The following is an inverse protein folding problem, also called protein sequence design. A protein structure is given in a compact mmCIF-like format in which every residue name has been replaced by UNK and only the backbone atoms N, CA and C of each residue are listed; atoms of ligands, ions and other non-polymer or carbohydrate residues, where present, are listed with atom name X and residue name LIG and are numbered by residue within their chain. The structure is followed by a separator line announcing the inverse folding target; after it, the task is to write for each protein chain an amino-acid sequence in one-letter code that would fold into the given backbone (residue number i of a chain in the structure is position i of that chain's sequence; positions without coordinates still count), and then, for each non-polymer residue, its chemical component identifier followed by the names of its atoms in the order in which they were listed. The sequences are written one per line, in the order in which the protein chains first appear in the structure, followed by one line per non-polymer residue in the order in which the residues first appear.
data_IF_164184278937
#
_entry.id   IF_164184278937
#
_cell.length_a   1.000
_cell.length_b   1.000
_cell.length_c   1.000
_cell.angle_alpha   90.00
_cell.angle_beta   90.00
_cell.angle_gamma   90.00
#
_symmetry.space_group_name_H-M   'P 1'
#
loop_
_entity.id
_entity.type
_entity.pdbx_description
1 polymer ?
#
# COMPACT_ATOMS: atom_id res chain seq x y z
N UNK A 1 8.61 9.53 -35.01
CA UNK A 1 8.81 9.07 -33.32
C UNK A 1 9.13 8.01 -33.67
N UNK A 2 10.18 7.75 -33.14
CA UNK A 2 10.43 5.99 -32.64
C UNK A 2 9.68 5.58 -31.52
N UNK A 3 8.89 5.01 -31.18
CA UNK A 3 8.39 4.42 -29.71
C UNK A 3 9.42 3.08 -29.47
N UNK A 4 9.83 3.01 -28.86
CA UNK A 4 11.10 2.03 -28.34
C UNK A 4 9.84 0.67 -27.02
N UNK A 5 10.53 -0.16 -28.03
CA UNK A 5 9.31 -1.62 -27.88
C UNK A 5 9.39 -1.74 -26.14
N UNK A 6 10.35 -0.92 -25.63
CA UNK A 6 10.67 -1.10 -24.02
C UNK A 6 9.27 0.20 -23.05
N UNK A 7 9.12 0.35 -24.45
CA UNK A 7 7.82 1.99 -23.32
C UNK A 7 6.59 1.39 -23.46
N UNK A 8 6.19 0.33 -24.82
CA UNK A 8 5.22 -0.48 -25.69
C UNK A 8 5.28 -1.23 -24.23
N UNK A 9 5.87 -2.04 -23.57
CA UNK A 9 5.51 -2.83 -22.90
C UNK A 9 4.91 -1.93 -21.36
N UNK A 10 5.77 -1.10 -20.86
CA UNK A 10 5.22 -0.70 -19.51
C UNK A 10 4.14 -0.02 -20.00
N UNK A 11 3.62 0.75 -21.03
CA UNK A 11 2.26 1.00 -21.15
C UNK A 11 1.46 -0.26 -21.22
N UNK A 12 1.38 -1.40 -21.59
CA UNK A 12 0.52 -2.34 -21.63
C UNK A 12 0.08 -3.16 -20.77
N UNK A 13 1.49 -2.70 -19.51
CA UNK A 13 0.72 -3.23 -18.07
C UNK A 13 0.06 -2.04 -17.10
N UNK A 14 0.56 -0.59 -17.89
CA UNK A 14 -0.05 0.28 -16.92
C UNK A 14 -1.84 0.35 -17.33
N UNK A 15 -2.27 -0.40 -18.55
CA UNK A 15 -3.90 -0.34 -18.89
C UNK A 15 -3.88 -1.72 -18.15
N UNK A 16 -3.85 -2.91 -17.61
CA UNK A 16 -3.56 -3.58 -16.96
C UNK A 16 -5.04 -3.88 -15.78
N UNK A 17 -4.25 -2.34 -15.41
CA UNK A 17 -5.12 -2.46 -13.72
C UNK A 17 -5.76 -1.17 -13.51
N UNK A 18 -6.54 -0.29 -15.26
CA UNK A 18 -7.17 0.74 -14.68
C UNK A 18 -8.19 1.12 -14.16
N UNK A 19 -8.80 0.00 -13.62
CA UNK A 19 -10.01 0.46 -12.60
C UNK A 19 -9.38 0.30 -11.61
N UNK A 20 -8.64 -1.19 -11.01
CA UNK A 20 -8.27 -0.89 -9.80
C UNK A 20 -7.51 0.19 -9.41
N UNK A 21 -6.89 0.83 -10.03
CA UNK A 21 -6.45 2.18 -9.87
C UNK A 21 -7.62 3.47 -9.47
N UNK A 22 -8.10 3.52 -10.72
CA UNK A 22 -9.35 4.34 -10.54
C UNK A 22 -9.83 3.91 -9.06
N UNK A 23 -10.33 2.94 -8.92
CA UNK A 23 -11.23 2.60 -7.50
C UNK A 23 -10.38 2.03 -6.33
N UNK A 24 -9.14 2.78 -6.82
CA UNK A 24 -8.41 2.35 -5.38
C UNK A 24 -8.72 3.39 -3.86
N UNK A 25 -8.77 2.73 -2.96
CA UNK A 25 -9.46 3.86 -1.56
C UNK A 25 -8.43 4.45 -1.60
N UNK A 26 -8.75 5.85 -0.76
CA UNK A 26 -7.79 6.92 -0.42
C UNK A 26 -8.11 6.88 0.60
N UNK A 27 -8.96 6.94 1.18
CA UNK A 27 -9.19 7.05 2.69
C UNK A 27 -9.34 5.90 3.46
N UNK A 28 -9.18 5.62 4.82
CA UNK A 28 -9.49 4.28 5.24
C UNK A 28 -10.91 3.92 5.70
N UNK A 29 -11.70 4.94 5.41
CA UNK A 29 -13.33 4.91 5.82
C UNK A 29 -14.11 4.42 3.95
N UNK A 30 -12.90 4.00 3.00
CA UNK A 30 -13.32 3.96 1.52
C UNK A 30 -12.98 2.23 1.37
N UNK A 31 -12.68 1.75 2.63
CA UNK A 31 -11.83 0.20 2.19
C UNK A 31 -13.39 -0.64 2.53
N UNK A 32 -13.13 -1.29 1.91
CA UNK A 32 -14.16 -1.99 1.49
C UNK A 32 -14.03 -3.87 2.34
N UNK A 33 -13.34 -4.07 1.78
CA UNK A 33 -12.54 -5.23 2.34
C UNK A 33 -11.22 -4.68 4.07
N UNK A 34 -11.29 -5.75 4.65
CA UNK A 34 -10.85 -5.43 5.92
C UNK A 34 -11.42 -4.56 7.10
N UNK A 35 -12.46 -4.00 6.56
CA UNK A 35 -13.87 -2.52 7.61
C UNK A 35 -12.67 -2.75 9.10
N UNK A 36 -12.98 -3.65 9.76
CA UNK A 36 -12.52 -3.34 11.26
C UNK A 36 -11.24 -3.04 11.04
N UNK A 37 -10.00 -3.15 10.62
CA UNK A 37 -8.59 -3.38 10.70
C UNK A 37 -8.30 -1.58 10.41
N UNK A 38 -9.62 -0.96 9.31
CA UNK A 38 -9.41 0.30 8.97
C UNK A 38 -9.70 1.36 9.91
N UNK A 39 -11.57 0.91 10.37
CA UNK A 39 -11.67 1.68 11.62
C UNK A 39 -10.73 1.64 13.19
N UNK A 40 -10.22 0.32 13.64
CA UNK A 40 -9.22 0.40 14.23
C UNK A 40 -7.80 1.26 14.05
N UNK A 41 -7.35 1.29 13.03
CA UNK A 41 -6.41 2.23 12.74
C UNK A 41 -6.65 3.91 12.46
N UNK A 42 -7.77 4.22 12.03
CA UNK A 42 -8.71 5.56 12.15
C UNK A 42 -8.54 6.29 13.65
N UNK A 43 -9.01 5.01 14.81
CA UNK A 43 -8.55 4.87 16.38
C UNK A 43 -7.51 5.19 16.72
N UNK A 44 -6.41 4.56 16.21
CA UNK A 44 -5.61 5.12 16.43
C UNK A 44 -5.37 5.92 16.19
N UNK A 45 -4.78 6.66 15.11
CA UNK A 45 -4.75 7.97 14.69
C UNK A 45 -5.20 8.65 15.71
N UNK A 46 -6.15 9.15 15.43
CA UNK A 46 -6.87 9.89 16.59
C UNK A 46 -6.58 10.02 17.56
N UNK A 47 -6.13 9.15 18.60
CA UNK A 47 -5.70 8.87 19.90
C UNK A 47 -4.14 9.56 19.78
N UNK A 48 -3.43 9.86 18.65
CA UNK A 48 -1.98 10.49 18.60
C UNK A 48 -0.75 9.49 18.97
N UNK A 49 -1.58 8.19 19.04
CA UNK A 49 -0.70 6.90 19.51
C UNK A 49 0.15 6.02 17.93
N UNK A 50 1.07 7.01 17.75
CA UNK A 50 1.57 6.23 16.07
C UNK A 50 2.63 5.27 16.34
N UNK A 51 2.03 4.35 16.52
CA UNK A 51 3.29 3.63 17.00
C UNK A 51 3.61 1.94 15.07
N UNK A 52 4.91 1.57 15.59
CA UNK A 52 5.11 1.13 14.13
C UNK A 52 4.61 -0.10 13.82
N UNK A 53 4.10 -0.11 12.09
CA UNK A 53 3.23 -1.65 11.86
C UNK A 53 3.67 -2.19 11.26
N UNK A 54 3.48 -3.63 10.95
CA UNK A 54 3.39 -4.40 10.15
C UNK A 54 2.06 -4.86 9.37
N UNK A 55 2.07 -4.86 8.12
CA UNK A 55 1.02 -5.32 7.52
C UNK A 55 1.24 -6.59 6.83
N UNK A 56 0.64 -7.62 7.03
CA UNK A 56 0.78 -9.29 6.92
C UNK A 56 -0.49 -9.39 6.03
N UNK A 57 -0.90 -10.42 4.69
CA UNK A 57 -1.71 -11.04 4.24
C UNK A 57 -1.39 -11.41 2.61
N UNK A 58 -2.65 -12.36 2.01
CA UNK A 58 -2.15 -12.43 0.71
C UNK A 58 -1.91 -10.83 -0.08
N UNK A 59 -1.69 -11.61 -1.29
CA UNK A 59 -1.33 -10.54 -2.53
C UNK A 59 -2.74 -9.81 -2.76
N UNK A 60 -2.80 -8.47 -3.53
CA UNK A 60 -4.01 -8.12 -3.57
C UNK A 60 -4.84 -7.33 -2.61
N UNK A 61 -5.11 -7.99 -1.10
CA UNK A 61 -5.85 -7.57 -0.55
C UNK A 61 -5.91 -5.89 0.60
N UNK A 62 -4.57 -4.94 -0.27
CA UNK A 62 -5.13 -3.90 -0.46
C UNK A 62 -3.90 -3.32 0.63
N UNK A 63 -3.22 -4.44 1.31
CA UNK A 63 -1.65 -3.58 2.25
C UNK A 63 -1.26 -2.47 1.83
N UNK A 64 -0.52 -2.28 0.44
CA UNK A 64 -0.21 -1.06 -0.04
C UNK A 64 -0.99 0.04 0.31
N UNK A 65 -2.45 -0.01 -0.39
CA UNK A 65 -3.13 0.79 -0.19
C UNK A 65 -3.32 1.65 0.96
N UNK A 66 -3.98 0.74 2.00
CA UNK A 66 -4.31 0.37 3.51
C UNK A 66 -2.84 1.55 4.30
N UNK A 67 -1.66 1.36 3.91
CA UNK A 67 -0.35 2.07 4.60
C UNK A 67 -0.43 3.86 3.86
N UNK A 68 -1.15 3.61 2.80
CA UNK A 68 -1.09 4.80 2.03
C UNK A 68 -2.15 5.96 2.96
N UNK A 69 -2.88 5.33 2.84
CA UNK A 69 -3.95 5.65 3.31
C UNK A 69 -4.39 6.31 4.71
N UNK A 70 -3.41 5.50 5.70
CA UNK A 70 -3.34 5.70 7.01
C UNK A 70 -2.18 6.66 7.14
N UNK A 71 -1.05 6.71 6.04
CA UNK A 71 0.10 8.32 6.27
C UNK A 71 -0.68 9.31 6.04
N UNK A 72 -1.45 9.42 4.92
CA UNK A 72 -2.72 9.93 4.56
C UNK A 72 -3.41 11.23 5.51
N UNK A 73 -3.91 10.09 6.46
CA UNK A 73 -4.95 10.53 7.44
C UNK A 73 -3.70 10.94 8.74
N UNK A 74 -2.98 9.88 8.93
CA UNK A 74 -1.73 10.57 9.99
C UNK A 74 -1.18 12.19 9.93
N UNK A 75 -0.26 12.67 8.50
CA UNK A 75 0.12 13.21 8.11
C UNK A 75 -0.64 14.94 7.31
N UNK A 76 -1.65 14.49 7.06
CA UNK A 76 -2.80 15.12 6.28
C UNK A 76 -2.07 14.77 4.46
N UNK A 77 -3.20 15.29 3.46
CA UNK A 77 -2.83 15.13 2.31
C UNK A 77 -2.01 15.14 1.45
N UNK A 78 -1.26 16.71 1.90
CA UNK A 78 -0.81 17.28 1.33
C UNK A 78 1.26 17.01 1.72
N UNK A 79 1.41 16.38 2.51
CA UNK A 79 2.47 16.22 3.66
C UNK A 79 3.26 14.78 3.65
N UNK A 80 2.13 14.02 3.00
CA UNK A 80 3.14 12.40 2.47
C UNK A 80 3.72 12.42 1.81
N UNK A 81 5.46 12.60 1.95
CA UNK A 81 6.47 11.73 0.99
C UNK A 81 7.02 10.84 1.75
N UNK A 82 6.35 9.52 1.56
CA UNK A 82 6.55 8.28 1.72
C UNK A 82 7.60 7.93 0.68
N UNK A 83 8.61 7.28 1.09
CA UNK A 83 9.70 6.27 0.11
C UNK A 83 9.14 5.01 0.38
N UNK A 84 8.99 4.25 -0.94
CA UNK A 84 8.60 2.89 -1.00
C UNK A 84 10.10 1.83 -1.41
N UNK A 85 10.18 1.36 -0.94
CA UNK A 85 11.30 0.20 -1.10
C UNK A 85 10.93 -1.21 -0.85
N UNK A 86 11.13 -1.74 -1.66
CA UNK A 86 11.11 -3.29 -1.87
C UNK A 86 12.39 -3.74 -1.19
N UNK A 87 12.36 -4.74 -0.43
CA UNK A 87 13.24 -5.25 0.08
C UNK A 87 13.27 -6.81 -0.10
N UNK A 88 13.63 -7.72 -0.31
CA UNK A 88 14.10 -9.05 -0.36
C UNK A 88 14.89 -9.43 0.99
N UNK A 89 14.14 -10.22 2.06
CA UNK A 89 15.05 -10.80 3.10
C UNK A 89 15.09 -12.12 2.72
N UNK A 90 15.97 -12.39 2.24
CA UNK A 90 16.24 -13.91 2.15
C UNK A 90 16.60 -14.28 3.77
N UNK A 91 15.78 -14.75 4.44
CA UNK A 91 15.70 -15.59 5.69
C UNK A 91 16.59 -17.12 5.58
N UNK A 92 18.17 -16.85 6.17
CA UNK A 92 18.37 -18.15 6.30
C UNK A 92 17.90 -18.96 7.75
N UNK A 93 17.31 -19.99 7.35
CA UNK A 93 16.86 -21.28 7.96
C UNK A 93 18.00 -22.02 8.27
N UNK A 94 18.81 -21.72 9.80
CA UNK A 94 19.95 -22.51 10.43
C UNK A 94 18.34 -23.77 10.97
N UNK A 95 18.42 -24.54 9.98
CA UNK A 95 18.01 -25.92 10.39
C UNK A 95 19.17 -26.55 10.99
N UNK A 96 19.44 -26.55 12.26
CA UNK A 96 20.16 -26.97 13.91
C UNK A 96 19.95 -28.35 13.41
N UNK A 97 20.43 -29.05 12.89
CA UNK A 97 21.14 -30.95 13.40
C UNK A 97 22.49 -30.65 14.41
#
# INVERSE_FOLDING_TARGET
MVVNAKDASELKEEKKYLWADTYRPVALKDFICNKDKAIELQHTINEDECRHFIFEGQAGVGKRTMIWALLREAYGPDKVQARDECKTFNLKVYSEL
#
